data_IF_592004295311
#
_entry.id   IF_592004295311
#
_cell.length_a   1.000
_cell.length_b   1.000
_cell.length_c   1.000
_cell.angle_alpha   90.00
_cell.angle_beta   90.00
_cell.angle_gamma   90.00
#
_symmetry.space_group_name_H-M   'P 1'
#
loop_
_entity.id
_entity.type
_entity.pdbx_description
1 polymer ?
#
# COMPACT_ATOMS: atom_id res chain seq x y z
N UNK A 1 -4.12 62.99 0.21
CA UNK A 1 -5.21 63.64 0.25
C UNK A 1 -5.62 62.21 1.15
N UNK A 2 -5.79 62.28 2.01
CA UNK A 2 -6.62 62.20 3.03
C UNK A 2 -7.89 61.44 2.85
N UNK A 3 -7.91 60.27 4.02
CA UNK A 3 -8.60 60.87 5.12
C UNK A 3 -8.63 59.47 6.05
N UNK A 4 -7.78 59.91 7.66
CA UNK A 4 -8.22 58.71 8.52
C UNK A 4 -9.62 58.76 9.02
N UNK A 5 -10.04 57.68 9.72
CA UNK A 5 -11.27 57.89 10.53
C UNK A 5 -10.75 56.59 11.43
N UNK A 6 -10.44 57.06 12.73
CA UNK A 6 -9.95 55.71 13.73
C UNK A 6 -11.80 56.20 14.64
N UNK A 7 -12.37 55.09 14.79
CA UNK A 7 -13.28 54.53 16.01
C UNK A 7 -12.99 53.77 17.04
N UNK A 8 -12.30 54.47 17.97
CA UNK A 8 -12.62 53.92 19.90
C UNK A 8 -13.84 53.88 20.37
N UNK A 9 -14.19 52.82 21.08
CA UNK A 9 -15.58 52.67 21.68
C UNK A 9 -15.79 51.33 21.87
N UNK A 10 -15.65 50.43 23.28
CA UNK A 10 -15.65 51.02 24.34
C UNK A 10 -15.97 49.29 25.38
N UNK A 11 -15.07 49.32 26.55
CA UNK A 11 -14.97 48.29 27.52
C UNK A 11 -16.58 47.93 27.88
N UNK A 12 -16.11 46.64 27.71
CA UNK A 12 -17.24 45.90 28.71
C UNK A 12 -17.03 44.61 29.80
N UNK A 13 -16.70 44.90 31.07
CA UNK A 13 -15.71 44.23 31.67
C UNK A 13 -17.65 43.10 32.34
N UNK A 14 -17.36 42.28 32.00
CA UNK A 14 -18.45 40.92 32.89
C UNK A 14 -17.70 39.82 32.92
N UNK A 15 -17.51 39.71 34.56
CA UNK A 15 -16.80 38.85 35.36
C UNK A 15 -17.93 38.06 35.21
N UNK A 16 -17.55 36.59 34.70
CA UNK A 16 -18.74 35.57 34.98
C UNK A 16 -18.52 34.05 35.45
N UNK A 17 -17.69 34.18 37.00
CA UNK A 17 -16.91 32.92 37.21
C UNK A 17 -17.73 31.78 36.73
N UNK A 18 -17.42 30.84 36.12
CA UNK A 18 -18.54 29.86 35.97
C UNK A 18 -17.04 28.76 35.46
N UNK A 19 -16.61 27.71 36.82
CA UNK A 19 -15.94 26.48 36.60
C UNK A 19 -16.68 25.83 35.68
N UNK A 20 -16.69 25.40 34.82
CA UNK A 20 -17.07 23.94 34.06
C UNK A 20 -16.08 23.54 33.99
N UNK A 21 -16.07 22.23 34.73
CA UNK A 21 -15.30 21.14 34.66
C UNK A 21 -15.85 20.47 33.21
N UNK A 22 -15.01 20.63 32.64
CA UNK A 22 -14.79 19.54 31.07
C UNK A 22 -14.55 18.26 31.57
N UNK A 23 -16.11 17.75 31.68
CA UNK A 23 -15.65 15.85 31.95
C UNK A 23 -14.80 15.67 30.14
N UNK A 24 -13.25 15.16 30.45
CA UNK A 24 -12.93 14.51 29.11
C UNK A 24 -13.78 13.54 28.89
N UNK A 25 -14.73 13.59 27.77
CA UNK A 25 -14.91 12.08 27.22
C UNK A 25 -14.00 11.73 26.52
N UNK A 26 -13.50 10.37 27.60
CA UNK A 26 -12.62 9.40 26.91
C UNK A 26 -13.69 8.66 25.83
N UNK A 27 -13.17 9.36 24.66
CA UNK A 27 -13.60 8.69 23.36
C UNK A 27 -13.43 7.00 23.42
N UNK A 28 -13.30 6.44 23.96
CA UNK A 28 -13.42 4.59 23.85
C UNK A 28 -13.55 4.55 21.84
N UNK A 29 -12.69 3.92 21.05
CA UNK A 29 -12.81 3.74 19.98
C UNK A 29 -13.60 2.62 19.85
N UNK A 30 -15.00 2.66 19.56
CA UNK A 30 -15.74 1.62 19.31
C UNK A 30 -15.04 0.28 18.91
N UNK A 31 -14.59 -0.86 19.35
CA UNK A 31 -13.85 -1.51 18.52
C UNK A 31 -15.07 -2.08 17.97
N UNK A 32 -14.75 -1.73 16.30
CA UNK A 32 -16.28 -2.58 15.88
C UNK A 32 -15.22 -3.79 15.60
N UNK A 33 -15.96 -4.65 15.69
CA UNK A 33 -15.39 -6.37 15.77
C UNK A 33 -16.09 -6.42 14.17
N UNK A 34 -14.93 -6.12 13.10
CA UNK A 34 -15.27 -6.50 12.11
C UNK A 34 -15.38 -7.87 11.88
N UNK A 35 -15.84 -8.79 11.83
CA UNK A 35 -16.30 -10.23 12.01
C UNK A 35 -15.84 -10.67 10.01
N UNK A 36 -14.53 -10.61 10.25
CA UNK A 36 -13.96 -11.12 8.51
C UNK A 36 -14.62 -12.64 8.67
N UNK A 37 -15.41 -12.48 7.71
CA UNK A 37 -15.32 -14.16 7.12
C UNK A 37 -14.34 -14.86 5.99
N UNK A 38 -13.84 -15.51 6.46
CA UNK A 38 -12.54 -16.60 5.44
C UNK A 38 -13.35 -16.35 3.71
N UNK A 39 -14.34 -16.17 3.30
CA UNK A 39 -14.67 -15.81 2.25
C UNK A 39 -15.11 -14.90 1.96
N UNK A 40 -15.20 -13.59 2.51
CA UNK A 40 -14.65 -12.38 2.12
C UNK A 40 -13.55 -11.88 2.25
N UNK A 41 -12.07 -12.60 2.56
CA UNK A 41 -10.59 -12.42 2.01
C UNK A 41 -10.23 -13.49 1.33
N UNK A 42 -10.75 -14.37 0.85
CA UNK A 42 -10.46 -15.16 -0.60
C UNK A 42 -11.02 -14.47 -1.76
N UNK A 43 -11.97 -13.44 -1.37
CA UNK A 43 -12.11 -12.74 -2.64
C UNK A 43 -11.66 -11.25 -2.56
N UNK A 44 -11.11 -11.19 -1.88
CA UNK A 44 -10.03 -9.86 -1.59
C UNK A 44 -8.45 -9.87 -2.65
N UNK A 45 -8.29 -11.72 -1.93
CA UNK A 45 -7.36 -12.18 -2.39
C UNK A 45 -7.29 -12.52 -3.88
N UNK A 46 -8.33 -13.01 -4.47
CA UNK A 46 -8.75 -13.59 -6.13
C UNK A 46 -8.54 -12.21 -6.79
N UNK A 47 -9.21 -11.42 -5.82
CA UNK A 47 -9.60 -9.59 -6.90
C UNK A 47 -7.96 -9.26 -7.19
N UNK A 48 -7.61 -9.32 -5.97
CA UNK A 48 -5.65 -8.61 -5.80
C UNK A 48 -5.29 -9.76 -7.24
N UNK A 49 -4.98 -10.99 -7.12
CA UNK A 49 -4.38 -11.82 -8.09
C UNK A 49 -4.67 -11.25 -9.71
N UNK A 50 -6.18 -10.99 -10.01
CA UNK A 50 -6.51 -10.69 -11.03
C UNK A 50 -6.19 -9.45 -11.56
N UNK A 51 -6.02 -8.31 -10.73
CA UNK A 51 -5.46 -7.08 -10.76
C UNK A 51 -3.99 -7.10 -11.14
N UNK A 52 -2.76 -7.85 -10.30
CA UNK A 52 -1.90 -8.01 -10.34
C UNK A 52 -1.47 -8.39 -11.63
N UNK A 53 -2.22 -9.00 -12.59
CA UNK A 53 -1.58 -10.17 -13.21
C UNK A 53 -2.00 -9.20 -14.59
N UNK A 54 -3.50 -8.88 -14.80
CA UNK A 54 -3.94 -8.62 -15.92
C UNK A 54 -4.01 -7.07 -16.19
N UNK A 55 -3.69 -6.12 -15.39
CA UNK A 55 -3.84 -4.63 -15.34
C UNK A 55 -2.19 -3.82 -15.24
N UNK A 56 -1.54 -4.85 -15.10
CA UNK A 56 0.24 -4.16 -14.71
C UNK A 56 0.83 -3.57 -15.86
N UNK A 57 0.80 -4.24 -16.75
CA UNK A 57 1.24 -4.42 -18.63
C UNK A 57 0.51 -3.02 -19.03
N UNK A 58 -0.83 -3.19 -18.90
CA UNK A 58 -1.85 -2.17 -19.64
C UNK A 58 -2.02 -0.84 -19.02
N UNK A 59 -1.53 -0.92 -17.42
CA UNK A 59 -0.76 0.54 -17.18
C UNK A 59 0.48 1.04 -17.41
N UNK A 60 1.53 -0.19 -17.55
CA UNK A 60 2.66 0.66 -18.00
C UNK A 60 2.97 0.89 -19.29
N UNK A 61 2.03 0.50 -20.59
CA UNK A 61 1.55 0.93 -21.56
C UNK A 61 1.17 2.05 -22.09
N UNK A 62 0.39 2.12 -21.11
CA UNK A 62 -0.79 3.28 -21.23
C UNK A 62 0.54 4.85 -21.04
N UNK A 63 1.54 4.42 -19.53
CA UNK A 63 2.48 5.74 -18.97
C UNK A 63 4.00 5.61 -19.06
N UNK A 64 4.48 5.01 -20.27
CA UNK A 64 5.60 4.56 -20.86
C UNK A 64 5.38 4.25 -22.75
N UNK A 65 5.91 5.41 -23.19
CA UNK A 65 5.75 5.52 -24.72
C UNK A 65 7.17 4.93 -25.25
N UNK A 66 7.16 3.55 -26.02
CA UNK A 66 7.95 2.79 -26.40
C UNK A 66 7.67 3.02 -27.67
N UNK A 67 9.59 2.64 -28.46
CA UNK A 67 9.35 2.82 -29.94
C UNK A 67 9.25 1.37 -30.41
N UNK A 68 8.86 0.94 -31.74
CA UNK A 68 8.47 -0.51 -31.94
C UNK A 68 9.79 -1.13 -31.14
N UNK A 69 10.90 -0.92 -32.05
CA UNK A 69 12.04 -1.88 -31.27
C UNK A 69 12.49 -1.76 -29.98
N UNK A 70 12.11 -0.92 -29.16
CA UNK A 70 12.14 -0.91 -27.84
C UNK A 70 10.87 -1.51 -27.09
N UNK A 71 9.86 -2.02 -27.84
CA UNK A 71 8.55 -2.10 -27.89
C UNK A 71 9.29 -4.01 -27.56
N UNK A 72 9.70 -4.56 -28.82
CA UNK A 72 9.63 -5.79 -28.65
C UNK A 72 10.88 -6.42 -27.78
N UNK A 73 12.10 -5.53 -27.66
CA UNK A 73 12.97 -6.21 -26.52
C UNK A 73 12.27 -6.27 -25.11
N UNK A 74 11.43 -5.13 -24.84
CA UNK A 74 10.83 -4.47 -23.21
C UNK A 74 9.68 -5.76 -22.93
N UNK A 75 9.00 -5.65 -23.82
CA UNK A 75 8.16 -6.47 -23.59
C UNK A 75 8.31 -8.10 -22.99
N UNK A 76 9.05 -8.95 -23.60
CA UNK A 76 9.02 -10.47 -23.67
C UNK A 76 9.69 -10.28 -22.08
N UNK A 77 10.94 -9.10 -22.07
CA UNK A 77 11.60 -8.87 -20.30
C UNK A 77 10.61 -8.78 -19.08
N UNK A 78 9.74 -7.73 -19.01
CA UNK A 78 8.93 -7.56 -18.16
C UNK A 78 7.49 -8.51 -17.80
N UNK A 79 7.24 -9.58 -18.97
CA UNK A 79 6.36 -10.57 -18.95
C UNK A 79 7.50 -11.56 -17.68
N UNK A 80 8.78 -11.90 -18.11
CA UNK A 80 9.67 -12.79 -17.15
C UNK A 80 9.76 -11.89 -15.79
N UNK A 81 9.85 -10.95 -15.96
CA UNK A 81 9.49 -10.13 -14.60
C UNK A 81 8.36 -10.31 -14.06
N UNK A 82 7.40 -10.22 -14.21
CA UNK A 82 6.24 -10.41 -13.70
C UNK A 82 5.57 -11.85 -13.25
N UNK A 83 6.42 -13.03 -13.39
CA UNK A 83 6.32 -14.34 -13.18
C UNK A 83 7.28 -14.40 -11.97
N UNK A 84 8.46 -13.80 -12.05
CA UNK A 84 9.29 -13.78 -10.92
C UNK A 84 8.37 -12.78 -9.39
N UNK A 85 8.21 -12.10 -10.09
CA UNK A 85 7.06 -11.18 -8.84
C UNK A 85 5.89 -11.90 -8.83
N UNK A 86 5.49 -12.33 -9.44
CA UNK A 86 3.91 -12.96 -8.78
C UNK A 86 4.42 -14.23 -8.00
N UNK A 87 5.39 -15.22 -8.51
CA UNK A 87 5.69 -16.28 -7.37
C UNK A 87 6.17 -15.55 -6.00
N UNK A 88 6.61 -14.54 -5.95
CA UNK A 88 6.57 -13.77 -4.30
C UNK A 88 5.35 -13.41 -3.90
N UNK A 89 4.46 -12.45 -4.72
CA UNK A 89 3.01 -12.42 -4.34
C UNK A 89 2.18 -13.60 -3.90
N UNK A 90 2.47 -14.88 -4.89
CA UNK A 90 1.65 -16.07 -4.22
C UNK A 90 2.08 -16.13 -2.92
N UNK A 91 3.20 -16.36 -2.89
CA UNK A 91 3.79 -17.00 -1.32
C UNK A 91 3.42 -16.07 -0.36
N UNK A 92 3.28 -14.51 -0.59
CA UNK A 92 2.40 -13.36 0.43
C UNK A 92 1.38 -13.81 0.86
N UNK A 93 0.82 -14.38 -0.64
CA UNK A 93 -0.96 -14.55 -0.35
C UNK A 93 -1.20 -15.74 0.83
N UNK A 94 -0.21 -16.81 0.37
CA UNK A 94 -0.26 -17.96 0.93
C UNK A 94 -0.27 -18.04 2.92
N UNK A 95 1.13 -17.26 3.12
CA UNK A 95 1.10 -16.69 4.21
C UNK A 95 -0.24 -15.56 5.11
N UNK A 96 -0.61 -15.01 4.45
CA UNK A 96 -1.55 -14.36 4.70
C UNK A 96 -2.91 -15.27 4.80
N UNK A 97 -3.33 -15.93 4.20
CA UNK A 97 -4.67 -17.08 4.35
C UNK A 97 -3.77 -18.11 5.51
N UNK A 98 -2.94 -18.48 5.75
CA UNK A 98 -2.81 -19.15 6.95
C UNK A 98 -2.54 -18.22 8.54
N UNK A 99 -1.93 -17.26 8.13
CA UNK A 99 -2.38 -16.27 9.05
C UNK A 99 -3.72 -15.71 9.64
N UNK A 100 -5.19 -15.72 8.45
CA UNK A 100 -6.32 -15.62 9.35
C UNK A 100 -6.62 -17.07 9.34
N UNK A 101 -6.73 -17.85 8.83
CA UNK A 101 -7.00 -19.50 9.54
C UNK A 101 -6.65 -19.94 10.77
N UNK A 102 -5.52 -19.21 11.55
CA UNK A 102 -4.88 -19.45 12.52
C UNK A 102 -4.80 -18.14 13.76
N UNK A 103 -5.74 -16.96 13.27
CA UNK A 103 -5.83 -15.95 13.82
C UNK A 103 -5.86 -16.01 15.74
N UNK A 104 -7.24 -17.11 15.56
CA UNK A 104 -7.47 -16.95 17.14
C UNK A 104 -6.25 -18.00 18.22
N UNK A 105 -5.47 -18.58 17.79
CA UNK A 105 -4.36 -19.48 17.73
C UNK A 105 -3.32 -18.92 17.99
N UNK A 106 -3.14 -17.99 17.42
CA UNK A 106 -1.80 -17.93 17.37
C UNK A 106 -0.81 -17.23 18.34
N UNK A 107 1.16 -17.96 18.90
CA UNK A 107 1.15 -18.04 19.46
C UNK A 107 2.08 -16.87 19.41
N UNK A 108 3.12 -16.73 20.04
CA UNK A 108 4.50 -15.50 20.02
C UNK A 108 5.14 -16.20 18.81
N UNK A 109 5.37 -17.92 18.57
CA UNK A 109 6.16 -18.27 17.54
C UNK A 109 5.95 -17.57 16.33
N UNK A 110 4.27 -17.95 15.94
CA UNK A 110 3.74 -17.99 14.70
C UNK A 110 3.39 -16.37 14.70
N UNK A 111 3.67 -15.59 15.79
CA UNK A 111 3.45 -13.85 15.56
C UNK A 111 4.71 -13.23 14.65
N UNK A 112 5.41 -14.27 15.20
CA UNK A 112 7.20 -13.86 14.90
C UNK A 112 7.47 -14.18 13.49
N UNK A 113 7.21 -15.45 13.39
CA UNK A 113 7.29 -15.76 11.60
C UNK A 113 6.10 -14.58 11.01
N UNK A 114 5.01 -14.82 11.16
CA UNK A 114 4.53 -13.83 10.07
C UNK A 114 5.16 -12.58 10.10
N UNK A 115 5.80 -11.75 10.81
CA UNK A 115 6.69 -9.95 10.42
C UNK A 115 7.40 -10.89 9.96
N UNK A 116 8.43 -11.66 10.08
CA UNK A 116 9.33 -12.11 9.61
C UNK A 116 9.52 -12.24 7.77
N UNK A 117 8.05 -13.23 7.98
CA UNK A 117 7.98 -13.47 6.33
C UNK A 117 7.79 -11.81 6.03
N UNK A 118 6.97 -11.26 6.10
CA UNK A 118 6.83 -10.00 5.65
C UNK A 118 8.27 -9.38 4.86
N UNK A 119 9.10 -9.35 6.17
CA UNK A 119 10.72 -8.40 6.13
C UNK A 119 11.51 -9.08 4.58
N UNK A 120 11.27 -11.08 4.60
CA UNK A 120 11.30 -11.57 3.75
C UNK A 120 11.12 -11.26 2.18
N UNK A 121 9.55 -11.03 2.48
CA UNK A 121 8.86 -11.00 1.01
C UNK A 121 9.50 -9.65 0.40
N UNK A 122 9.51 -8.14 1.32
CA UNK A 122 9.83 -6.83 0.92
C UNK A 122 11.98 -6.63 0.48
N UNK A 123 12.55 -7.87 1.13
CA UNK A 123 13.80 -8.42 0.76
C UNK A 123 13.86 -8.80 -0.54
N UNK A 124 13.07 -10.30 -1.12
CA UNK A 124 12.87 -10.89 -2.23
C UNK A 124 12.58 -9.70 -3.55
N UNK A 125 11.57 -9.08 -3.09
CA UNK A 125 11.00 -7.71 -3.92
C UNK A 125 11.95 -6.87 -4.40
N UNK A 126 12.50 -6.39 -3.28
CA UNK A 126 13.67 -5.22 -3.37
C UNK A 126 14.71 -6.32 -4.76
N UNK A 127 15.48 -7.42 -4.48
CA UNK A 127 16.31 -7.98 -4.60
C UNK A 127 15.40 -8.08 -6.35
N UNK A 128 14.66 -8.41 -6.56
CA UNK A 128 14.51 -8.76 -7.94
C UNK A 128 13.74 -7.37 -8.80
N UNK A 129 13.87 -5.94 -8.04
CA UNK A 129 14.20 -4.68 -8.75
C UNK A 129 15.13 -4.39 -9.25
N UNK A 130 15.91 -4.94 -8.26
CA UNK A 130 17.37 -4.19 -8.45
C UNK A 130 17.91 -5.38 -9.72
N UNK A 131 17.66 -6.62 -9.87
CA UNK A 131 18.34 -7.48 -10.71
C UNK A 131 17.24 -6.85 -12.18
N UNK A 132 16.02 -6.58 -12.28
CA UNK A 132 15.15 -6.31 -13.26
C UNK A 132 15.64 -4.86 -14.04
N UNK A 133 16.33 -3.73 -13.13
CA UNK A 133 16.10 -2.84 -13.79
C UNK A 133 17.40 -3.04 -14.62
N UNK A 134 18.66 -3.61 -14.07
CA UNK A 134 19.47 -3.42 -15.27
C UNK A 134 19.19 -4.52 -16.36
N UNK A 135 18.40 -5.46 -16.30
CA UNK A 135 17.41 -6.34 -17.59
C UNK A 135 17.17 -5.17 -18.56
N UNK A 136 16.17 -4.55 -18.16
CA UNK A 136 14.97 -3.10 -18.41
C UNK A 136 15.99 -2.16 -19.42
N UNK A 137 17.05 -1.93 -18.62
CA UNK A 137 18.25 -1.13 -19.52
C UNK A 137 19.00 -1.63 -20.42
N UNK A 138 18.68 -2.98 -20.95
CA UNK A 138 19.32 -3.47 -22.18
C UNK A 138 18.18 -3.53 -23.01
N UNK A 139 17.21 -3.17 -22.80
CA UNK A 139 15.96 -2.57 -24.08
C UNK A 139 15.47 -1.36 -23.75
N UNK A 140 16.04 -0.96 -22.75
CA UNK A 140 15.39 0.76 -22.74
C UNK A 140 16.40 1.99 -21.93
N UNK A 141 16.48 2.99 -22.45
CA UNK A 141 17.04 4.06 -21.89
C UNK A 141 17.26 3.80 -20.24
N UNK A 142 17.73 4.55 -19.53
CA UNK A 142 18.02 4.54 -18.10
C UNK A 142 16.58 5.60 -17.90
N UNK A 143 15.89 6.23 -18.33
CA UNK A 143 15.37 7.17 -17.92
C UNK A 143 13.78 6.13 -17.88
N UNK A 144 13.69 5.81 -19.11
CA UNK A 144 12.31 4.71 -19.27
C UNK A 144 12.62 3.68 -18.54
N UNK A 145 13.59 3.60 -18.52
CA UNK A 145 13.57 1.76 -17.09
C UNK A 145 13.16 1.60 -15.88
N UNK A 146 13.55 3.80 -15.65
CA UNK A 146 13.51 3.70 -14.17
C UNK A 146 11.97 4.57 -13.98
N UNK A 147 11.84 4.84 -15.02
CA UNK A 147 9.92 5.03 -15.23
C UNK A 147 9.51 3.92 -15.04
N UNK A 148 9.29 2.43 -15.43
CA UNK A 148 9.12 1.40 -15.48
C UNK A 148 9.15 0.93 -13.93
N UNK A 149 10.15 0.84 -13.26
CA UNK A 149 10.19 0.37 -11.86
C UNK A 149 9.43 1.51 -10.92
N UNK A 150 9.21 3.02 -10.94
CA UNK A 150 8.68 3.74 -10.53
C UNK A 150 7.29 3.49 -10.56
N UNK A 151 6.72 3.18 -12.11
CA UNK A 151 5.50 2.87 -11.92
C UNK A 151 4.92 1.48 -11.67
N UNK A 152 5.71 -0.11 -10.97
CA UNK A 152 5.56 -1.04 -10.83
C UNK A 152 5.84 -1.05 -9.21
N UNK A 153 6.39 -0.27 -8.62
CA UNK A 153 6.57 0.59 -6.92
C UNK A 153 5.43 0.70 -6.94
N UNK A 154 4.73 2.09 -7.28
CA UNK A 154 3.41 2.86 -6.87
C UNK A 154 2.10 1.79 -6.53
N UNK A 155 2.37 0.59 -8.13
CA UNK A 155 1.46 -0.33 -7.93
C UNK A 155 1.30 -1.21 -6.47
N UNK A 156 2.61 -2.15 -6.42
CA UNK A 156 2.81 -2.72 -5.14
C UNK A 156 2.60 -1.90 -3.98
N UNK A 157 2.79 -0.28 -4.25
CA UNK A 157 2.29 0.48 -2.74
C UNK A 157 1.06 0.45 -2.84
N UNK A 158 0.30 0.24 -3.64
CA UNK A 158 -1.57 0.53 -3.54
C UNK A 158 -2.41 -0.84 -3.21
N UNK A 159 -1.79 -2.30 -3.87
CA UNK A 159 -1.86 -3.41 -3.31
C UNK A 159 -1.21 -3.78 -1.71
N UNK A 160 -0.55 -3.03 -1.25
CA UNK A 160 0.23 -3.43 0.34
C UNK A 160 -1.07 -2.91 1.20
N UNK A 161 -1.43 -0.83 0.95
CA UNK A 161 -2.03 -0.87 1.07
C UNK A 161 -3.42 -1.26 1.48
N UNK A 162 -3.91 -1.79 0.30
CA UNK A 162 -5.32 -2.37 -0.07
C UNK A 162 -5.09 -4.01 1.67
N UNK A 163 -4.08 -4.60 1.59
CA UNK A 163 -3.90 -5.21 2.50
C UNK A 163 -3.88 -5.10 4.01
N UNK A 164 -2.81 -4.00 4.40
CA UNK A 164 -3.23 -2.94 5.45
C UNK A 164 -4.36 -3.15 6.11
N UNK A 165 -5.40 -2.63 4.90
CA UNK A 165 -6.40 -2.00 5.64
C UNK A 165 -8.07 -3.54 5.75
N UNK A 166 -7.69 -4.62 4.64
CA UNK A 166 -8.17 -5.56 5.10
C UNK A 166 -8.21 -7.00 6.24
N UNK A 167 -6.75 -7.22 6.42
CA UNK A 167 -5.83 -7.95 7.27
C UNK A 167 -5.80 -7.67 8.99
N UNK A 168 -6.31 -8.36 9.62
CA UNK A 168 -6.86 -7.77 10.93
C UNK A 168 -4.88 -7.71 11.59
N UNK A 169 -4.98 -6.81 12.42
CA UNK A 169 -3.45 -7.34 13.22
C UNK A 169 -4.18 -7.95 14.79
N UNK A 170 -2.83 -8.31 14.92
CA UNK A 170 -2.41 -9.62 16.04
C UNK A 170 -2.94 -9.02 17.85
N UNK A 171 -3.88 -9.19 17.75
CA UNK A 171 -4.30 -9.46 19.24
C UNK A 171 -3.36 -9.51 20.22
#
# INVERSE_FOLDING_TARGET
MRNTRVFVTAVCLLSVSGSAWMAAQEVHPASASTTYTPASIEEVLQAVRADLQGERADIIAKNVTLTSAQAAKFWPLFEAYQKEQNAIIDEQLRGIQRYIENADTLDDAGALALINAHFDRDAKMNALRQKWLGEFQKALDTKLAVRVMQIDRRLSMAHQLLFATKIPLIH
#
